data_IF_845794051797
#
_entry.id   IF_845794051797
#
_cell.length_a   1.000
_cell.length_b   1.000
_cell.length_c   1.000
_cell.angle_alpha   90.00
_cell.angle_beta   90.00
_cell.angle_gamma   90.00
#
_symmetry.space_group_name_H-M   'P 1'
#
loop_
_entity.id
_entity.type
_entity.pdbx_description
1 polymer ?
#
# COMPACT_ATOMS: atom_id res chain seq x y z
N UNK A 1 -0.54 6.00 -12.11
CA UNK A 1 -1.42 6.20 -10.86
C UNK A 1 -0.34 6.19 -9.76
N UNK A 2 -0.58 7.50 -8.92
CA UNK A 2 0.07 7.61 -7.25
C UNK A 2 -0.22 6.42 -6.46
N UNK A 3 0.64 6.07 -6.28
CA UNK A 3 1.00 5.12 -4.78
C UNK A 3 0.12 6.10 -3.62
N UNK A 4 -0.59 6.01 -2.64
CA UNK A 4 -1.25 6.83 -1.41
C UNK A 4 -1.13 6.09 -0.32
N UNK A 5 -0.96 6.94 0.97
CA UNK A 5 -1.33 6.45 1.84
C UNK A 5 -2.46 5.86 2.02
N UNK A 6 -2.73 4.26 2.62
CA UNK A 6 -3.97 4.06 3.35
C UNK A 6 -4.62 3.14 1.61
N UNK A 7 -3.48 3.25 0.77
CA UNK A 7 -4.01 2.49 0.03
C UNK A 7 -3.36 0.98 0.10
N UNK A 8 -4.46 -0.20 -0.75
CA UNK A 8 -4.17 -1.64 -0.67
C UNK A 8 -3.41 -1.89 -1.72
N UNK A 9 -1.98 -2.27 -1.30
CA UNK A 9 -1.11 -2.71 -1.92
C UNK A 9 -0.70 -4.34 -2.37
N UNK A 10 -1.24 -5.17 -3.57
CA UNK A 10 -0.76 -6.29 -3.65
C UNK A 10 0.64 -6.88 -4.35
N UNK A 11 1.36 -7.87 -3.67
CA UNK A 11 2.65 -8.27 -3.72
C UNK A 11 2.20 -9.30 -5.41
N UNK A 12 2.57 -8.96 -6.15
CA UNK A 12 2.62 -9.33 -7.29
C UNK A 12 3.28 -10.68 -7.69
N UNK A 13 4.27 -11.18 -6.81
CA UNK A 13 4.47 -12.66 -6.54
C UNK A 13 3.90 -13.25 -5.87
N UNK A 14 3.86 -12.86 -4.48
CA UNK A 14 3.67 -13.58 -3.10
C UNK A 14 1.68 -13.39 -3.40
N UNK A 15 1.34 -12.32 -4.07
CA UNK A 15 -0.34 -12.83 -3.68
C UNK A 15 -0.86 -11.83 -2.10
N UNK A 16 -0.02 -11.58 -1.48
CA UNK A 16 -0.25 -11.09 -0.67
C UNK A 16 -0.49 -9.77 -0.40
N UNK A 17 -1.28 -9.36 0.55
CA UNK A 17 -2.33 -7.84 0.54
C UNK A 17 -1.24 -7.47 1.70
N UNK A 18 -1.12 -6.11 1.32
CA UNK A 18 -0.58 -4.77 2.34
C UNK A 18 -1.23 -3.45 2.23
N UNK A 19 -1.64 -2.90 3.52
CA UNK A 19 -2.06 -1.74 3.73
C UNK A 19 -0.94 -0.43 3.46
N UNK A 20 -0.49 0.23 2.41
CA UNK A 20 0.61 1.44 3.01
C UNK A 20 -0.17 2.09 3.89
N UNK A 21 0.84 2.73 4.90
CA UNK A 21 0.97 3.43 6.17
C UNK A 21 1.04 4.39 6.02
N UNK A 22 2.75 4.38 5.48
CA UNK A 22 3.26 6.17 5.01
C UNK A 22 4.51 5.90 4.03
N UNK A 23 4.72 6.93 3.46
CA UNK A 23 5.89 6.77 2.01
C UNK A 23 6.85 8.10 2.50
N UNK A 24 8.01 7.35 3.07
CA UNK A 24 9.28 8.00 3.74
C UNK A 24 10.53 8.10 2.64
N UNK A 25 10.97 8.68 2.65
CA UNK A 25 12.20 8.99 1.80
C UNK A 25 12.10 7.61 0.35
N UNK A 26 10.92 8.02 0.05
CA UNK A 26 10.48 6.99 -1.20
C UNK A 26 10.04 5.33 -1.17
N UNK A 27 10.20 5.18 0.24
CA UNK A 27 10.26 4.16 1.00
C UNK A 27 8.70 3.72 1.67
N UNK A 28 7.98 2.76 0.76
CA UNK A 28 6.78 2.03 1.15
C UNK A 28 6.54 1.72 2.54
N UNK A 29 6.07 2.20 3.60
CA UNK A 29 5.39 1.53 4.76
C UNK A 29 4.40 0.68 5.17
N UNK A 30 4.53 -0.53 4.94
CA UNK A 30 3.37 -1.58 4.70
C UNK A 30 3.02 -2.40 5.94
N UNK A 31 1.99 -2.75 6.27
CA UNK A 31 1.05 -3.78 7.16
C UNK A 31 0.51 -4.47 6.61
N UNK A 32 0.56 -5.61 7.03
CA UNK A 32 0.11 -6.76 6.56
C UNK A 32 -0.70 -7.31 8.07
N UNK A 33 -1.42 -8.05 8.22
CA UNK A 33 -1.69 -9.19 9.30
C UNK A 33 -0.73 -9.83 9.88
N UNK A 34 -0.05 -10.64 9.11
CA UNK A 34 0.90 -11.20 9.93
C UNK A 34 2.20 -10.52 10.33
N UNK A 35 2.52 -9.38 9.36
CA UNK A 35 3.52 -8.53 10.32
C UNK A 35 3.62 -7.13 10.00
N UNK A 36 3.60 -6.30 10.93
CA UNK A 36 2.66 -4.79 11.16
C UNK A 36 3.52 -3.81 11.05
N UNK A 37 5.05 -4.07 10.95
CA UNK A 37 5.91 -2.76 10.01
C UNK A 37 6.75 -3.78 8.84
N UNK A 38 6.45 -3.19 7.96
CA UNK A 38 7.31 -4.00 6.47
C UNK A 38 7.49 -2.63 5.61
N UNK A 39 9.04 -2.15 5.86
CA UNK A 39 9.02 -1.40 4.81
C UNK A 39 9.76 -1.97 3.41
N UNK A 40 9.33 -1.19 2.46
CA UNK A 40 9.80 -2.06 0.87
C UNK A 40 10.19 -0.83 0.17
N UNK A 41 11.16 -1.04 -0.50
CA UNK A 41 11.84 -0.18 -1.17
C UNK A 41 11.43 -0.38 -2.73
N UNK A 42 11.22 0.52 -3.88
CA UNK A 42 10.46 0.23 -4.87
C UNK A 42 9.22 -0.32 -5.25
N UNK A 43 8.19 0.36 -6.02
CA UNK A 43 7.26 0.20 -6.53
C UNK A 43 7.11 -1.04 -7.85
N UNK A 44 8.22 -1.93 -8.00
CA UNK A 44 8.15 -2.70 -9.28
C UNK A 44 7.30 -4.23 -8.88
N UNK A 45 7.21 -4.28 -7.66
CA UNK A 45 6.83 -5.65 -7.03
C UNK A 45 5.34 -5.88 -6.25
N UNK A 46 5.12 -4.03 -5.99
CA UNK A 46 3.70 -3.85 -5.69
C UNK A 46 2.67 -3.19 -6.36
N UNK A 47 1.39 -3.91 -6.75
CA UNK A 47 0.49 -3.47 -7.48
C UNK A 47 -0.71 -3.14 -6.62
N UNK A 48 -0.89 -1.82 -7.15
CA UNK A 48 -2.11 -1.13 -6.50
C UNK A 48 -3.30 -1.92 -6.27
N UNK A 49 -4.03 -2.89 -5.38
CA UNK A 49 -5.20 -3.98 -5.53
C UNK A 49 -5.95 -3.31 -5.28
N UNK A 50 -6.44 -2.18 -4.30
CA UNK A 50 -7.57 -1.17 -3.55
C UNK A 50 -6.81 0.28 -3.90
N UNK A 51 -7.42 1.02 -4.19
CA UNK A 51 -7.52 2.19 -4.14
C UNK A 51 -8.66 2.80 -2.93
N UNK A 52 -8.14 2.77 -1.77
CA UNK A 52 -8.91 3.69 -0.73
C UNK A 52 -9.67 4.75 -2.06
N UNK A 53 -11.11 4.34 -1.96
CA UNK A 53 -11.45 5.77 -2.26
C UNK A 53 -11.76 6.68 -0.98
N UNK A 54 -11.05 7.78 -1.06
CA UNK A 54 -11.27 8.64 -0.05
C UNK A 54 -12.05 9.32 -0.08
N UNK A 55 -12.15 9.23 1.18
CA UNK A 55 -13.80 9.47 1.56
C UNK A 55 -14.70 10.26 0.86
N UNK A 56 -15.65 9.95 -0.02
CA UNK A 56 -16.43 10.65 -0.94
C UNK A 56 -17.40 11.22 -0.25
N UNK A 57 -16.83 12.42 0.86
CA UNK A 57 -17.40 13.18 1.63
C UNK A 57 -18.17 14.12 0.58
N UNK A 58 -19.80 13.57 0.31
CA UNK A 58 -20.39 14.38 -0.14
C UNK A 58 -21.80 13.46 -0.17
N UNK A 59 -22.67 13.99 0.72
CA UNK A 59 -23.77 14.62 0.70
C UNK A 59 -24.85 14.07 0.31
#
# INVERSE_FOLDING_TARGET
>A
MRIVEGDRLKHKLTGRLYELKTIKDGAFVLESKETPYRMWFGERDLEVFFKKAGKNKRR
#
